data_IF_908292163520
#
_entry.id   IF_908292163520
#
_cell.length_a   1.000
_cell.length_b   1.000
_cell.length_c   1.000
_cell.angle_alpha   90.00
_cell.angle_beta   90.00
_cell.angle_gamma   90.00
#
_symmetry.space_group_name_H-M   'P 1'
#
loop_
_entity.id
_entity.type
_entity.pdbx_description
1 polymer ?
#
# COMPACT_ATOMS: atom_id res chain seq x y z
N UNK A 1 16.31 -9.37 -19.52
CA UNK A 1 17.67 -9.71 -19.15
C UNK A 1 18.22 -10.30 -17.60
N UNK A 2 19.01 -11.13 -17.69
CA UNK A 2 19.21 -12.38 -16.60
C UNK A 2 19.97 -11.50 -15.68
N UNK A 3 19.61 -11.40 -14.68
CA UNK A 3 20.59 -10.73 -13.42
C UNK A 3 20.23 -11.77 -12.25
N UNK A 4 21.77 -11.47 -11.64
CA UNK A 4 21.34 -12.06 -10.26
C UNK A 4 21.24 -11.24 -8.99
N UNK A 5 21.17 -11.34 -7.93
CA UNK A 5 20.87 -9.95 -6.77
C UNK A 5 21.98 -9.48 -6.45
N UNK A 6 22.77 -9.39 -6.70
CA UNK A 6 23.70 -8.29 -6.15
C UNK A 6 23.60 -7.21 -7.93
N UNK A 7 23.83 -7.32 -8.83
CA UNK A 7 23.52 -6.59 -9.94
C UNK A 7 21.87 -5.74 -10.28
N UNK A 8 21.00 -6.66 -9.49
CA UNK A 8 19.51 -6.33 -9.50
C UNK A 8 19.15 -5.21 -8.37
N UNK A 9 20.12 -5.60 -7.22
CA UNK A 9 20.44 -4.59 -6.28
C UNK A 9 21.39 -2.86 -7.13
N UNK A 10 21.98 -3.32 -8.09
CA UNK A 10 22.60 -1.77 -7.98
C UNK A 10 21.66 -1.17 -8.89
N UNK A 11 21.18 -2.01 -9.81
CA UNK A 11 19.94 -1.36 -10.87
C UNK A 11 18.88 -0.59 -10.33
N UNK A 12 18.25 -1.44 -9.30
CA UNK A 12 17.56 -0.60 -8.29
C UNK A 12 17.83 0.89 -7.05
N UNK A 13 19.70 0.53 -7.17
CA UNK A 13 20.26 1.19 -6.39
C UNK A 13 20.00 1.13 -4.91
N UNK A 14 19.71 -0.18 -4.56
CA UNK A 14 19.32 -0.79 -2.86
C UNK A 14 20.56 -1.67 -2.48
N UNK A 15 19.86 -2.20 -1.55
CA UNK A 15 21.18 -3.17 -0.73
C UNK A 15 20.39 -4.58 -0.69
N UNK A 16 21.54 -5.49 -1.41
CA UNK A 16 21.12 -7.01 -1.73
C UNK A 16 20.44 -7.73 -0.89
N UNK A 17 20.52 -6.91 0.19
CA UNK A 17 19.02 -7.77 1.62
C UNK A 17 17.71 -7.00 1.05
N UNK A 18 17.57 -6.08 0.67
CA UNK A 18 16.31 -5.69 0.26
C UNK A 18 16.01 -6.61 -0.90
N UNK A 19 16.57 -6.62 -1.89
CA UNK A 19 16.30 -7.89 -3.28
C UNK A 19 16.00 -8.98 -2.45
N UNK A 20 16.27 -9.71 -1.40
CA UNK A 20 16.07 -10.79 -0.44
C UNK A 20 14.78 -10.82 -0.29
N UNK A 21 14.52 -9.53 0.94
CA UNK A 21 13.31 -9.44 1.36
C UNK A 21 12.41 -9.26 0.61
N UNK A 22 12.47 -9.01 -1.26
CA UNK A 22 11.82 -9.01 -2.29
C UNK A 22 11.73 -10.05 -2.65
N UNK A 23 12.46 -11.11 -2.70
CA UNK A 23 12.18 -12.37 -2.77
C UNK A 23 11.08 -13.06 -2.26
N UNK A 24 11.06 -12.88 -0.96
CA UNK A 24 10.54 -13.50 0.15
C UNK A 24 8.66 -12.75 -0.39
N UNK A 25 8.72 -11.76 -0.60
CA UNK A 25 7.32 -10.86 -1.21
C UNK A 25 6.94 -11.41 -2.86
N UNK A 26 7.75 -12.08 -3.14
CA UNK A 26 6.78 -12.83 -4.02
C UNK A 26 7.96 -11.91 -5.87
N UNK A 27 8.77 -11.82 -5.21
CA UNK A 27 9.44 -11.26 -6.90
C UNK A 27 10.31 -12.04 -7.74
N UNK A 28 9.47 -11.81 -8.96
CA UNK A 28 9.60 -13.21 -9.85
C UNK A 28 10.95 -13.84 -10.08
N UNK A 29 10.96 -14.77 -9.52
CA UNK A 29 12.35 -15.61 -10.36
C UNK A 29 12.62 -16.64 -11.24
N UNK A 30 13.17 -16.63 -12.10
CA UNK A 30 13.74 -17.34 -13.41
C UNK A 30 14.46 -18.75 -12.69
N UNK A 31 15.31 -18.69 -12.32
CA UNK A 31 16.20 -19.57 -11.70
C UNK A 31 16.99 -19.79 -10.17
N UNK A 32 17.08 -20.78 -9.83
CA UNK A 32 17.97 -21.12 -8.46
C UNK A 32 17.23 -20.95 -7.32
N UNK A 33 17.95 -19.82 -6.46
CA UNK A 33 17.14 -19.50 -5.27
C UNK A 33 17.40 -20.47 -3.66
N UNK A 34 17.60 -21.78 -3.91
CA UNK A 34 17.74 -22.61 -2.93
C UNK A 34 19.30 -22.52 -2.26
N UNK A 35 19.72 -23.20 -1.46
CA UNK A 35 20.73 -23.17 -0.70
C UNK A 35 22.04 -23.74 -1.43
N UNK A 36 23.04 -23.30 -1.70
CA UNK A 36 23.79 -23.43 -2.64
C UNK A 36 23.78 -22.62 -4.28
N UNK A 37 22.45 -22.00 -4.65
CA UNK A 37 22.11 -22.12 -6.31
C UNK A 37 21.70 -20.06 -6.03
N UNK A 38 23.06 -19.70 -6.95
CA UNK A 38 22.42 -18.33 -7.16
C UNK A 38 21.36 -17.71 -8.15
N UNK A 39 20.35 -16.79 -6.55
CA UNK A 39 19.01 -16.25 -7.40
C UNK A 39 19.01 -15.86 -8.69
N UNK A 40 18.59 -16.01 -10.43
CA UNK A 40 18.21 -14.98 -11.17
C UNK A 40 16.65 -15.21 -11.72
N UNK A 41 16.55 -13.73 -11.97
CA UNK A 41 16.37 -12.90 -11.94
C UNK A 41 15.73 -12.06 -13.49
N UNK A 42 14.54 -12.43 -14.20
CA UNK A 42 14.53 -11.34 -15.44
C UNK A 42 14.16 -9.79 -15.02
N UNK A 43 14.91 -9.04 -15.41
CA UNK A 43 14.83 -7.48 -15.15
C UNK A 43 13.76 -7.03 -15.48
N UNK A 44 12.91 -7.50 -16.58
CA UNK A 44 11.79 -7.03 -16.90
C UNK A 44 10.82 -7.45 -16.05
N UNK A 45 10.37 -8.65 -15.48
CA UNK A 45 10.04 -9.15 -14.23
C UNK A 45 9.71 -8.36 -13.11
N UNK A 46 11.23 -8.37 -13.19
CA UNK A 46 11.47 -7.48 -11.64
C UNK A 46 11.01 -6.16 -11.36
N UNK A 47 10.82 -5.31 -12.75
CA UNK A 47 10.65 -4.21 -12.99
C UNK A 47 9.22 -4.56 -12.85
N UNK A 48 8.10 -5.00 -13.47
CA UNK A 48 6.80 -4.85 -13.47
C UNK A 48 6.31 -4.93 -12.08
N UNK A 49 6.98 -6.18 -11.67
CA UNK A 49 6.58 -6.76 -10.34
C UNK A 49 6.59 -5.55 -9.06
N UNK A 50 7.73 -4.99 -9.26
CA UNK A 50 8.35 -3.39 -8.51
C UNK A 50 7.20 -2.59 -9.04
N UNK A 51 6.59 -1.52 -9.80
CA UNK A 51 5.68 -1.09 -10.35
C UNK A 51 4.40 -1.24 -9.46
N UNK A 52 3.84 -2.62 -9.69
CA UNK A 52 2.80 -2.93 -8.99
C UNK A 52 2.33 -3.30 -7.72
N UNK A 53 3.77 -3.34 -7.29
CA UNK A 53 3.62 -3.66 -5.64
C UNK A 53 3.91 -1.76 -5.34
N UNK A 54 4.59 -1.18 -5.48
CA UNK A 54 4.69 0.19 -5.36
C UNK A 54 2.83 0.97 -5.35
N UNK A 55 2.90 0.36 -6.65
CA UNK A 55 1.59 0.74 -7.02
C UNK A 55 -0.04 0.05 -5.64
N UNK A 56 0.43 -0.86 -5.14
CA UNK A 56 -0.55 -1.38 -4.47
C UNK A 56 -0.44 -0.81 -3.41
N UNK A 57 0.71 -0.73 -2.48
CA UNK A 57 1.13 -0.11 -1.30
C UNK A 57 0.36 1.65 -1.51
N UNK A 58 0.21 2.24 -2.27
CA UNK A 58 -0.17 3.53 -2.45
C UNK A 58 -1.54 3.60 -2.28
N UNK A 59 -2.31 2.64 -3.46
CA UNK A 59 -3.49 2.82 -3.25
C UNK A 59 -4.19 2.21 -2.18
N UNK A 60 -3.38 1.31 -1.20
CA UNK A 60 -4.05 0.68 0.17
C UNK A 60 -3.97 2.17 1.28
N UNK A 61 -2.96 2.95 1.33
CA UNK A 61 -2.89 4.11 2.03
C UNK A 61 -3.98 5.04 1.19
N UNK A 62 -4.13 5.27 -0.03
CA UNK A 62 -5.81 6.02 -0.64
C UNK A 62 -6.72 5.75 -0.19
N UNK A 63 -7.21 4.48 0.09
CA UNK A 63 -8.23 3.40 0.49
C UNK A 63 -8.65 4.09 1.83
N UNK A 64 -7.30 4.24 2.40
CA UNK A 64 -7.59 4.24 4.15
C UNK A 64 -7.63 5.88 4.09
N UNK A 65 -7.16 6.48 3.57
CA UNK A 65 -7.61 8.17 3.70
C UNK A 65 -8.57 8.38 2.97
N UNK A 66 -9.05 7.86 2.36
CA UNK A 66 -10.78 7.92 1.89
C UNK A 66 -11.89 7.49 2.79
N UNK A 67 -11.43 6.25 3.89
CA UNK A 67 -12.44 5.94 4.62
C UNK A 67 -12.04 6.93 5.62
N UNK A 68 -10.94 7.19 6.62
CA UNK A 68 -10.99 8.04 7.26
C UNK A 68 -11.47 9.32 6.95
N UNK A 69 -11.64 9.77 5.65
CA UNK A 69 -12.73 10.95 5.34
C UNK A 69 -13.85 11.15 5.34
N UNK A 70 -14.75 9.61 4.60
CA UNK A 70 -15.76 8.97 4.48
C UNK A 70 -16.55 9.40 6.40
N UNK A 71 -15.45 8.82 7.23
CA UNK A 71 -15.69 8.69 8.82
C UNK A 71 -15.89 10.03 9.12
N UNK A 72 -15.01 10.73 8.94
CA UNK A 72 -14.98 11.99 9.44
C UNK A 72 -16.21 12.66 9.17
N UNK A 73 -16.87 12.91 7.85
CA UNK A 73 -18.04 13.60 6.98
C UNK A 73 -19.13 13.06 7.56
N UNK A 74 -19.14 11.31 8.13
CA UNK A 74 -20.49 10.82 8.94
C UNK A 74 -20.45 11.54 10.01
N UNK A 75 -19.52 11.64 10.78
CA UNK A 75 -19.61 12.34 12.51
C UNK A 75 -19.68 13.67 12.66
N UNK A 76 -19.52 14.32 11.40
CA UNK A 76 -20.08 16.05 11.55
C UNK A 76 -21.45 15.75 11.62
N UNK A 77 -22.03 16.46 12.47
CA UNK A 77 -23.26 17.02 12.61
C UNK A 77 -23.47 18.78 12.08
N UNK A 78 -23.73 17.86 10.80
CA UNK A 78 -23.65 19.11 9.64
C UNK A 78 -25.38 19.52 9.58
N UNK A 79 -25.40 21.00 9.61
CA UNK A 79 -26.96 21.47 8.78
C UNK A 79 -27.26 21.04 8.23
N UNK A 80 -28.72 20.58 8.46
CA UNK A 80 -29.61 19.97 7.43
C UNK A 80 -29.76 18.80 7.52
N UNK A 81 -28.78 17.88 7.92
CA UNK A 81 -28.86 16.76 8.26
C UNK A 81 -29.63 15.87 9.34
N UNK A 82 -30.55 14.69 8.99
CA UNK A 82 -31.29 14.31 10.01
C UNK A 82 -30.80 14.56 11.42
N UNK A 83 -29.74 13.96 11.39
CA UNK A 83 -29.20 13.60 12.97
C UNK A 83 -28.79 15.24 13.34
N UNK A 84 -28.69 16.14 12.56
CA UNK A 84 -28.52 17.87 13.01
C UNK A 84 -29.67 18.15 13.94
N UNK A 85 -30.44 17.91 12.95
CA UNK A 85 -31.81 18.42 13.20
C UNK A 85 -32.55 17.61 14.30
N UNK A 86 -32.26 16.48 14.72
CA UNK A 86 -32.45 15.75 15.70
C UNK A 86 -31.82 16.35 16.70
N UNK A 87 -30.75 16.24 16.89
CA UNK A 87 -29.69 16.83 18.19
C UNK A 87 -30.57 18.57 18.59
N UNK A 88 -30.59 19.33 17.45
CA UNK A 88 -30.86 20.79 17.82
C UNK A 88 -31.94 20.44 18.41
N UNK A 89 -33.09 20.03 17.93
CA UNK A 89 -34.56 19.70 18.42
C UNK A 89 -34.21 19.61 20.43
N UNK A 90 -33.34 18.21 20.14
CA UNK A 90 -33.31 17.81 22.16
C UNK A 90 -32.88 18.55 22.94
N UNK A 91 -31.63 19.28 22.24
CA UNK A 91 -31.14 20.68 22.83
C UNK A 91 -31.72 21.67 23.10
N UNK A 92 -33.07 22.49 22.29
CA UNK A 92 -33.48 23.45 22.31
C UNK A 92 -34.94 23.39 23.36
N UNK A 93 -35.34 21.95 23.56
CA UNK A 93 -36.12 21.26 24.66
C UNK A 93 -35.42 21.08 25.83
N UNK A 94 -33.94 21.20 25.96
CA UNK A 94 -33.24 20.68 27.26
C UNK A 94 -33.45 22.05 27.56
N UNK A 95 -33.38 23.37 27.10
CA UNK A 95 -32.74 24.61 27.49
C UNK A 95 -34.19 25.63 27.93
N UNK A 96 -35.26 24.87 27.68
CA UNK A 96 -36.52 25.62 27.90
C UNK A 96 -37.39 25.52 29.23
#
# INVERSE_FOLDING_TARGET
>A
MNVNKKKLAEIFGCDVRTVTAWQSQGLPLVSGGGKGNEAVFDTAAAISWYAERDASIENEKLRKEVDDLRAAAESDLNPGTIDYERYRLTKAQADA
#
